data_IF_641684759170
#
_entry.id   IF_641684759170
#
_cell.length_a   1.000
_cell.length_b   1.000
_cell.length_c   1.000
_cell.angle_alpha   90.00
_cell.angle_beta   90.00
_cell.angle_gamma   90.00
#
_symmetry.space_group_name_H-M   'P 1'
#
loop_
_entity.id
_entity.type
_entity.pdbx_description
1 polymer ?
#
# COMPACT_ATOMS: atom_id res chain seq x y z
N UNK A 1 10.40 -21.80 -38.95
CA UNK A 1 9.11 -20.41 -38.75
C UNK A 1 7.48 -21.01 -38.15
N UNK A 2 7.05 -20.94 -37.37
CA UNK A 2 5.92 -21.09 -36.32
C UNK A 2 4.93 -20.18 -36.65
N UNK A 3 3.72 -20.73 -37.23
CA UNK A 3 2.69 -20.66 -38.31
C UNK A 3 1.78 -20.62 -36.62
N UNK A 4 2.17 -19.86 -35.84
CA UNK A 4 1.18 -19.10 -34.48
C UNK A 4 -0.44 -19.40 -35.38
N UNK A 5 -1.20 -20.21 -35.31
CA UNK A 5 -2.89 -20.31 -35.59
C UNK A 5 -3.21 -19.29 -35.23
N UNK A 6 -4.27 -18.66 -36.74
CA UNK A 6 -4.77 -17.29 -36.50
C UNK A 6 -5.87 -17.03 -35.36
N UNK A 7 -6.44 -18.59 -34.96
CA UNK A 7 -7.05 -18.74 -33.53
C UNK A 7 -6.41 -18.10 -32.35
N UNK A 8 -5.24 -18.21 -32.54
CA UNK A 8 -4.85 -17.92 -30.85
C UNK A 8 -4.48 -16.24 -30.88
N UNK A 9 -4.42 -15.85 -32.19
CA UNK A 9 -4.31 -14.16 -32.24
C UNK A 9 -5.63 -13.35 -31.81
N UNK A 10 -6.77 -14.17 -32.50
CA UNK A 10 -8.06 -13.48 -32.87
C UNK A 10 -8.84 -13.71 -31.02
N UNK A 11 -8.27 -14.78 -30.36
CA UNK A 11 -8.23 -15.05 -28.77
C UNK A 11 -8.04 -13.68 -28.25
N UNK A 12 -6.36 -13.21 -28.08
CA UNK A 12 -5.70 -12.10 -27.34
C UNK A 12 -6.77 -11.36 -27.94
N UNK A 13 -7.06 -10.74 -29.23
CA UNK A 13 -7.42 -9.29 -29.60
C UNK A 13 -9.05 -9.24 -28.95
N UNK A 14 -9.34 -10.20 -28.61
CA UNK A 14 -10.96 -10.67 -28.50
C UNK A 14 -11.03 -9.86 -27.19
N UNK A 15 -9.91 -10.25 -26.13
CA UNK A 15 -9.56 -10.17 -24.48
C UNK A 15 -9.21 -8.30 -24.38
N UNK A 16 -8.32 -8.71 -25.11
CA UNK A 16 -7.85 -6.71 -24.97
C UNK A 16 -9.50 -5.98 -25.55
N UNK A 17 -10.23 -6.18 -25.88
CA UNK A 17 -11.41 -5.37 -26.26
C UNK A 17 -12.03 -5.45 -24.86
N UNK A 18 -12.09 -6.33 -23.51
CA UNK A 18 -13.12 -6.53 -22.29
C UNK A 18 -12.26 -5.00 -21.85
N UNK A 19 -13.54 -4.00 -21.40
CA UNK A 19 -13.09 -3.05 -20.90
C UNK A 19 -12.41 -2.74 -19.43
N UNK A 20 -11.62 -1.79 -19.05
CA UNK A 20 -10.35 -1.86 -18.26
C UNK A 20 -11.38 -1.71 -16.80
N UNK A 21 -11.67 -2.68 -16.31
CA UNK A 21 -11.42 -2.66 -14.74
C UNK A 21 -11.19 -4.14 -13.84
N UNK A 22 -10.38 -4.57 -14.45
CA UNK A 22 -9.43 -5.71 -13.62
C UNK A 22 -7.71 -5.40 -13.16
N UNK A 23 -7.49 -5.56 -12.23
CA UNK A 23 -5.99 -5.69 -11.70
C UNK A 23 -5.61 -6.33 -12.29
N UNK A 24 -3.88 -6.23 -13.20
CA UNK A 24 -3.16 -7.27 -13.51
C UNK A 24 -2.95 -8.59 -13.37
N UNK A 25 -3.19 -8.61 -11.45
CA UNK A 25 -2.99 -10.13 -11.39
C UNK A 25 -4.67 -11.10 -11.89
N UNK A 26 -5.43 -10.28 -11.87
CA UNK A 26 -6.68 -10.74 -11.94
C UNK A 26 -7.16 -11.02 -13.50
N UNK A 27 -6.58 -10.20 -14.30
CA UNK A 27 -6.41 -10.34 -15.67
C UNK A 27 -5.73 -11.54 -16.41
N UNK A 28 -4.25 -12.01 -15.24
CA UNK A 28 -3.45 -13.03 -15.91
C UNK A 28 -4.64 -14.49 -15.25
N UNK A 29 -5.45 -14.53 -13.94
CA UNK A 29 -5.92 -15.09 -13.65
C UNK A 29 -7.18 -15.84 -14.13
N UNK A 30 -7.71 -14.57 -15.21
CA UNK A 30 -8.80 -14.97 -16.13
C UNK A 30 -8.16 -15.54 -17.06
N UNK A 31 -6.85 -15.20 -17.78
CA UNK A 31 -6.22 -15.59 -18.80
C UNK A 31 -6.04 -17.11 -18.78
N UNK A 32 -5.59 -17.87 -17.36
CA UNK A 32 -4.89 -19.12 -17.43
C UNK A 32 -6.18 -19.81 -17.28
N UNK A 33 -7.61 -19.00 -16.78
CA UNK A 33 -8.66 -20.11 -16.91
C UNK A 33 -9.44 -20.33 -17.97
N UNK A 34 -9.21 -18.77 -19.08
CA UNK A 34 -9.58 -19.65 -20.17
C UNK A 34 -8.96 -20.10 -21.05
N UNK A 35 -7.19 -20.21 -20.40
CA UNK A 35 -6.27 -20.92 -21.56
C UNK A 35 -6.56 -22.75 -21.25
N UNK A 36 -7.23 -22.66 -19.55
CA UNK A 36 -7.42 -23.82 -19.23
C UNK A 36 -8.50 -24.56 -20.02
N UNK A 37 -9.36 -23.94 -19.63
CA UNK A 37 -10.57 -24.71 -20.74
C UNK A 37 -10.70 -24.82 -22.25
N UNK A 38 -9.51 -24.39 -22.89
CA UNK A 38 -9.31 -24.26 -24.60
C UNK A 38 -8.63 -25.56 -24.57
N UNK A 39 -7.71 -25.75 -23.43
CA UNK A 39 -6.83 -26.80 -23.68
C UNK A 39 -7.14 -28.60 -23.01
N UNK A 40 -7.92 -28.73 -22.92
CA UNK A 40 -8.85 -29.81 -22.55
C UNK A 40 -9.19 -31.05 -24.47
N UNK A 41 -8.50 -30.16 -25.30
CA UNK A 41 -8.46 -31.20 -26.87
C UNK A 41 -6.52 -31.40 -26.98
N UNK A 42 -5.88 -31.28 -26.62
CA UNK A 42 -4.65 -31.81 -27.29
C UNK A 42 -3.69 -32.24 -26.04
N UNK A 43 -3.22 -33.25 -25.81
CA UNK A 43 -2.11 -34.00 -24.34
C UNK A 43 -1.36 -33.24 -24.13
N UNK A 44 -0.29 -33.04 -25.32
CA UNK A 44 1.02 -32.37 -25.57
C UNK A 44 1.16 -30.92 -24.89
N UNK A 45 0.15 -30.00 -25.13
CA UNK A 45 -0.04 -28.53 -24.22
C UNK A 45 -0.23 -28.45 -22.85
N UNK A 46 -0.78 -29.65 -22.19
CA UNK A 46 -0.87 -29.93 -20.71
C UNK A 46 0.08 -29.88 -19.88
N UNK A 47 1.18 -30.60 -20.42
CA UNK A 47 2.26 -30.91 -19.72
C UNK A 47 3.46 -29.45 -19.96
N UNK A 48 3.25 -28.73 -20.65
CA UNK A 48 3.67 -27.31 -20.99
C UNK A 48 3.13 -26.30 -19.81
N UNK A 49 1.53 -26.67 -19.09
CA UNK A 49 0.81 -25.69 -18.96
C UNK A 49 1.33 -26.01 -17.38
N UNK A 50 1.26 -27.17 -16.91
CA UNK A 50 2.01 -27.72 -15.56
C UNK A 50 3.16 -27.48 -15.50
N UNK A 51 3.99 -27.44 -15.94
CA UNK A 51 5.02 -27.05 -15.73
C UNK A 51 5.06 -25.52 -15.06
N UNK A 52 4.29 -24.64 -16.48
CA UNK A 52 4.54 -23.17 -15.99
C UNK A 52 3.71 -23.07 -14.78
N UNK A 53 2.40 -23.89 -14.44
CA UNK A 53 2.23 -24.25 -12.95
C UNK A 53 2.75 -23.85 -11.94
N UNK A 54 3.66 -25.26 -12.31
CA UNK A 54 4.67 -25.69 -11.44
C UNK A 54 5.76 -24.43 -10.80
N UNK A 55 6.01 -24.00 -11.80
CA UNK A 55 7.02 -22.66 -11.88
C UNK A 55 6.38 -21.67 -11.55
N UNK A 56 5.09 -20.52 -11.30
CA UNK A 56 4.55 -19.88 -10.58
C UNK A 56 4.30 -20.42 -9.17
N UNK A 57 3.84 -21.32 -9.15
CA UNK A 57 3.78 -22.06 -7.27
C UNK A 57 5.06 -22.11 -6.77
N UNK A 58 6.25 -22.37 -7.47
CA UNK A 58 7.50 -22.14 -7.03
C UNK A 58 7.54 -20.63 -6.88
N UNK A 59 7.85 -19.95 -7.86
CA UNK A 59 8.15 -18.03 -7.44
C UNK A 59 6.72 -17.91 -6.24
N UNK A 60 5.40 -18.24 -6.34
CA UNK A 60 4.26 -17.89 -5.18
C UNK A 60 5.03 -18.31 -4.05
N UNK A 61 5.92 -19.87 -4.09
CA UNK A 61 6.95 -20.20 -2.77
C UNK A 61 7.97 -19.45 -2.31
N UNK A 62 8.79 -18.97 -3.63
CA UNK A 62 9.74 -18.36 -3.20
C UNK A 62 9.82 -16.31 -2.82
N UNK A 63 8.52 -15.88 -3.21
CA UNK A 63 7.48 -14.93 -2.39
C UNK A 63 6.77 -15.08 -1.36
N UNK A 64 6.60 -16.38 -1.22
CA UNK A 64 5.96 -16.61 0.31
C UNK A 64 7.71 -16.73 1.49
N UNK A 65 8.63 -17.16 1.08
CA UNK A 65 9.48 -17.32 1.56
C UNK A 65 10.57 -16.13 1.69
N UNK A 66 10.01 -15.24 1.45
CA UNK A 66 10.17 -13.64 2.09
C UNK A 66 10.13 -13.46 3.05
N UNK A 67 10.65 -12.93 4.10
CA UNK A 67 9.99 -12.48 5.29
C UNK A 67 8.71 -11.70 5.25
N UNK A 68 7.64 -12.10 6.12
CA UNK A 68 6.74 -11.17 5.78
C UNK A 68 6.87 -9.57 5.78
N UNK A 69 7.76 -9.34 6.89
CA UNK A 69 8.51 -8.51 7.35
C UNK A 69 8.90 -7.91 6.30
N UNK A 70 9.86 -8.50 5.81
CA UNK A 70 10.48 -7.66 4.48
C UNK A 70 9.52 -7.28 3.24
N UNK A 71 8.82 -8.27 3.00
CA UNK A 71 7.60 -7.50 1.91
C UNK A 71 6.99 -6.36 2.60
N UNK A 72 6.42 -6.71 3.49
CA UNK A 72 5.65 -5.48 4.70
C UNK A 72 6.89 -4.54 4.11
N UNK A 73 7.92 -4.12 5.09
CA UNK A 73 8.77 -3.54 5.19
C UNK A 73 9.30 -2.63 3.93
N UNK A 74 9.28 -3.22 2.87
CA UNK A 74 9.39 -3.23 1.19
C UNK A 74 8.47 -2.53 0.30
N UNK A 75 7.18 -2.94 1.18
CA UNK A 75 6.08 -2.63 0.15
C UNK A 75 5.67 -1.11 1.40
N UNK A 76 6.04 -0.72 2.39
CA UNK A 76 5.51 -0.12 3.10
C UNK A 76 6.56 1.39 2.90
N UNK A 77 7.58 1.23 2.04
CA UNK A 77 8.34 2.50 1.39
C UNK A 77 7.45 2.51 0.25
N UNK A 78 7.42 3.49 -0.36
CA UNK A 78 6.18 4.24 -1.29
C UNK A 78 7.41 3.95 -2.25
N UNK A 79 7.12 4.23 -3.56
CA UNK A 79 7.66 4.56 -4.97
C UNK A 79 8.63 5.68 -4.68
N UNK A 80 8.45 6.42 -3.64
CA UNK A 80 9.87 7.62 -3.90
C UNK A 80 10.56 7.11 -2.59
N UNK A 81 11.93 7.71 -2.55
CA UNK A 81 13.22 7.47 -1.75
C UNK A 81 12.50 8.38 -0.58
N UNK A 82 12.48 7.83 0.50
CA UNK A 82 12.34 9.45 1.78
C UNK A 82 13.53 10.10 1.96
N UNK A 83 13.55 10.93 2.09
CA UNK A 83 14.81 12.32 2.57
C UNK A 83 15.28 11.16 3.79
N UNK A 84 16.82 11.54 4.18
CA UNK A 84 17.51 10.88 4.76
C UNK A 84 18.55 11.74 5.48
N UNK A 85 19.30 11.04 6.31
CA UNK A 85 20.16 11.99 7.13
C UNK A 85 21.75 12.75 6.03
N UNK A 86 21.84 12.16 4.90
CA UNK A 86 22.33 13.00 3.66
C UNK A 86 21.92 14.30 3.49
N UNK A 87 20.36 14.47 3.75
CA UNK A 87 19.94 15.55 3.54
C UNK A 87 19.80 16.68 4.10
N UNK A 88 18.69 17.71 4.40
CA UNK A 88 18.84 18.65 5.05
C UNK A 88 18.07 18.45 6.62
N UNK A 89 18.22 19.03 7.36
CA UNK A 89 17.72 18.75 8.68
C UNK A 89 17.18 19.44 8.90
N UNK A 90 15.71 19.37 8.96
CA UNK A 90 14.70 20.44 9.43
C UNK A 90 15.09 21.78 10.43
N UNK A 91 15.87 21.82 11.13
CA UNK A 91 16.44 22.91 11.77
C UNK A 91 17.77 23.93 10.92
N UNK A 92 17.92 23.54 10.06
CA UNK A 92 18.62 24.55 9.11
C UNK A 92 18.37 23.49 8.02
N UNK A 93 17.52 24.15 6.86
CA UNK A 93 16.95 24.07 5.36
C UNK A 93 17.92 24.73 4.46
N UNK A 94 18.83 26.06 4.69
CA UNK A 94 19.70 27.07 4.15
C UNK A 94 20.15 26.33 3.15
N UNK A 95 20.73 24.88 3.39
CA UNK A 95 20.84 24.10 2.11
C UNK A 95 20.48 23.85 1.27
N UNK A 96 18.90 23.58 0.80
CA UNK A 96 18.21 23.31 -0.10
C UNK A 96 17.31 24.42 -0.56
N UNK A 97 16.84 25.10 0.49
CA UNK A 97 16.07 26.68 0.02
C UNK A 97 17.18 27.52 0.11
N UNK A 98 16.84 28.75 -0.13
CA UNK A 98 17.47 30.46 0.08
C UNK A 98 16.70 30.61 1.52
N UNK A 99 17.57 31.38 1.81
CA UNK A 99 17.00 32.16 3.24
C UNK A 99 15.92 32.66 3.59
N UNK A 100 15.12 33.16 2.56
CA UNK A 100 13.59 33.13 2.81
C UNK A 100 12.58 32.42 3.06
N UNK A 101 12.89 31.01 2.75
CA UNK A 101 12.27 29.64 3.13
C UNK A 101 11.67 30.16 4.89
N UNK A 102 12.62 30.46 5.66
CA UNK A 102 12.37 31.40 6.94
C UNK A 102 11.28 32.76 7.22
N UNK A 103 11.70 33.60 6.08
CA UNK A 103 10.62 34.44 6.05
C UNK A 103 9.30 34.73 5.93
N UNK A 104 8.23 35.97 5.96
CA UNK A 104 7.17 36.07 6.13
C UNK A 104 6.01 35.95 4.93
N UNK A 105 7.24 35.71 3.70
CA UNK A 105 6.51 35.46 2.25
C UNK A 105 6.78 34.30 1.51
N UNK A 106 7.40 33.33 2.69
CA UNK A 106 7.83 31.56 2.35
C UNK A 106 6.51 30.98 1.64
N UNK A 107 5.14 31.29 2.82
CA UNK A 107 4.11 30.33 1.90
C UNK A 107 4.01 31.04 0.54
N UNK A 108 3.94 31.87 0.27
CA UNK A 108 3.93 32.67 -1.04
C UNK A 108 4.81 31.98 -1.97
N UNK A 109 6.02 32.06 -1.48
CA UNK A 109 7.29 31.78 -2.32
C UNK A 109 7.20 29.86 -2.46
N UNK A 110 7.17 29.43 -1.57
CA UNK A 110 6.70 28.03 -1.52
C UNK A 110 5.57 26.95 -1.33
N UNK A 111 5.05 27.75 -1.16
CA UNK A 111 3.72 27.12 -1.20
C UNK A 111 2.75 26.52 -2.38
N UNK A 112 1.82 25.46 -2.16
CA UNK A 112 1.68 24.77 -3.53
C UNK A 112 0.04 25.30 -3.65
N UNK A 113 -0.37 26.41 -2.66
CA UNK A 113 -1.67 27.06 -2.85
C UNK A 113 -2.67 26.03 -2.22
N UNK A 114 -2.10 25.12 -1.45
CA UNK A 114 -2.65 24.26 -0.65
C UNK A 114 -3.10 24.83 1.00
N UNK A 115 -4.66 24.58 1.79
CA UNK A 115 -4.86 24.68 3.16
C UNK A 115 -3.57 24.30 3.92
N UNK A 116 -2.45 23.51 4.27
CA UNK A 116 -1.92 22.79 5.22
C UNK A 116 -0.29 23.84 4.78
N UNK A 117 -0.49 24.44 3.46
CA UNK A 117 1.06 25.37 3.19
C UNK A 117 1.10 25.58 4.53
N UNK A 118 0.29 26.90 5.44
CA UNK A 118 0.82 27.89 6.24
C UNK A 118 1.11 26.89 7.10
N UNK A 119 0.62 25.59 7.68
CA UNK A 119 1.10 24.71 8.74
C UNK A 119 2.42 24.23 8.72
N UNK A 120 2.75 23.77 7.45
CA UNK A 120 4.12 23.18 7.07
C UNK A 120 4.94 23.98 7.26
N UNK A 121 5.24 25.70 6.72
CA UNK A 121 5.77 26.65 6.94
C UNK A 121 6.41 26.95 8.37
N UNK A 122 4.94 26.78 9.15
CA UNK A 122 4.65 27.53 10.51
C UNK A 122 5.55 26.20 11.85
N UNK A 123 5.69 24.60 11.10
CA UNK A 123 6.66 24.36 11.58
C UNK A 123 7.99 24.18 11.20
N UNK A 124 8.39 23.95 9.91
CA UNK A 124 9.57 24.70 9.30
C UNK A 124 10.37 25.78 9.87
N UNK A 125 9.44 27.34 10.44
CA UNK A 125 9.93 28.44 11.10
C UNK A 125 10.19 28.15 12.30
N UNK A 126 9.60 27.46 13.16
CA UNK A 126 9.67 27.17 14.21
C UNK A 126 10.45 26.25 14.89
N UNK A 127 11.27 25.17 13.83
CA UNK A 127 12.18 24.44 13.84
C UNK A 127 13.54 25.12 13.63
N UNK A 128 13.66 26.01 12.96
CA UNK A 128 14.76 26.75 12.83
C UNK A 128 15.80 26.90 13.75
N UNK A 129 17.02 26.62 14.00
CA UNK A 129 17.95 26.26 14.79
C UNK A 129 17.64 25.89 16.39
N UNK A 130 16.65 24.83 16.43
CA UNK A 130 16.23 24.50 17.24
C UNK A 130 16.21 23.09 17.50
N UNK A 131 17.06 22.04 17.28
CA UNK A 131 17.38 20.67 17.20
C UNK A 131 16.48 19.52 18.10
N UNK A 132 16.80 20.21 19.48
CA UNK A 132 16.37 19.35 20.14
C UNK A 132 14.48 19.59 20.28
N UNK A 133 14.32 20.39 19.77
CA UNK A 133 12.59 20.82 19.98
C UNK A 133 11.79 20.05 19.43
N UNK A 134 10.75 19.27 20.29
CA UNK A 134 10.27 18.04 19.50
C UNK A 134 9.17 18.74 18.40
N UNK A 135 8.84 17.58 17.57
CA UNK A 135 7.78 18.33 16.66
C UNK A 135 6.56 16.73 15.98
N UNK A 136 5.75 16.83 16.37
CA UNK A 136 4.51 15.87 15.49
C UNK A 136 4.67 15.24 14.31
N UNK A 137 4.74 14.29 14.04
CA UNK A 137 5.21 13.78 12.02
C UNK A 137 3.94 12.80 12.49
N UNK A 138 3.44 12.86 11.03
CA UNK A 138 2.59 11.95 10.35
C UNK A 138 2.45 11.02 9.40
N UNK A 139 2.61 9.96 9.21
CA UNK A 139 2.16 9.13 8.45
C UNK A 139 1.10 8.17 7.65
N UNK A 140 0.37 8.35 6.57
CA UNK A 140 -0.19 7.47 6.06
C UNK A 140 0.59 5.93 5.61
N UNK A 141 -0.29 5.05 6.01
CA UNK A 141 0.12 3.74 5.76
C UNK A 141 -0.43 2.81 5.41
N UNK A 142 -0.78 2.00 4.19
CA UNK A 142 -1.48 0.87 3.45
C UNK A 142 -2.56 0.54 5.12
N UNK A 143 -3.72 0.32 4.70
CA UNK A 143 -4.55 -0.39 6.09
C UNK A 143 -4.22 -1.99 5.97
N UNK A 144 -3.46 -2.47 7.07
CA UNK A 144 -3.16 -3.90 7.21
C UNK A 144 -3.91 -4.18 8.24
N UNK A 145 -5.25 -4.75 8.71
CA UNK A 145 -6.08 -4.73 9.59
C UNK A 145 -5.07 -5.78 10.22
N UNK A 146 -5.18 -5.85 11.66
CA UNK A 146 -4.22 -6.96 12.57
C UNK A 146 -5.66 -7.81 13.00
N UNK A 147 -5.36 -8.80 13.08
CA UNK A 147 -6.03 -10.02 13.90
C UNK A 147 -7.59 -9.73 14.43
N UNK A 148 -7.33 -8.80 15.49
CA UNK A 148 -8.76 -8.25 16.54
C UNK A 148 -9.35 -7.77 15.50
N UNK A 149 -8.97 -6.51 14.74
CA UNK A 149 -9.39 -5.97 13.58
C UNK A 149 -10.43 -7.11 12.44
N UNK A 150 -9.72 -8.14 12.22
CA UNK A 150 -9.85 -8.90 11.18
C UNK A 150 -11.13 -9.44 11.99
N UNK A 151 -11.25 -9.92 13.21
CA UNK A 151 -12.06 -10.72 14.01
C UNK A 151 -13.57 -10.13 14.11
N UNK A 152 -13.33 -8.68 14.24
CA UNK A 152 -14.34 -7.78 15.06
C UNK A 152 -15.04 -7.76 13.35
N UNK A 153 -14.64 -7.13 12.14
CA UNK A 153 -15.13 -7.02 11.49
C UNK A 153 -15.87 -8.50 10.30
N UNK A 154 -15.07 -9.13 10.74
CA UNK A 154 -15.98 -10.98 10.55
C UNK A 154 -17.11 -11.18 11.37
N UNK A 155 -17.17 -10.84 12.72
CA UNK A 155 -18.61 -10.92 13.52
C UNK A 155 -19.35 -9.86 13.06
N UNK A 156 -19.25 -8.72 13.05
CA UNK A 156 -19.91 -7.38 12.54
C UNK A 156 -20.71 -7.63 10.81
N UNK A 157 -19.76 -9.06 9.90
CA UNK A 157 -20.35 -9.35 9.21
C UNK A 157 -21.45 -10.53 8.86
N UNK A 158 -20.32 -11.32 10.10
CA UNK A 158 -21.78 -12.28 10.54
C UNK A 158 -22.98 -12.29 11.42
N UNK A 159 -23.18 -10.95 12.10
CA UNK A 159 -24.51 -10.60 12.63
C UNK A 159 -25.02 -9.59 11.39
N UNK A 160 -24.68 -9.15 10.42
CA UNK A 160 -25.63 -8.27 9.31
C UNK A 160 -25.51 -9.47 8.39
N UNK A 161 -25.01 -10.64 8.44
CA UNK A 161 -25.69 -11.78 7.53
C UNK A 161 -26.75 -12.46 8.32
N UNK A 162 -26.42 -12.55 9.51
CA UNK A 162 -27.96 -13.60 10.19
C UNK A 162 -29.10 -12.54 10.87
N UNK A 163 -28.87 -11.12 10.79
CA UNK A 163 -29.88 -10.54 11.31
C UNK A 163 -30.69 -9.83 10.19
N UNK A 164 -29.83 -9.74 9.14
CA UNK A 164 -30.23 -8.68 7.92
C UNK A 164 -30.55 -9.88 6.22
N UNK A 165 -29.57 -10.56 6.31
CA UNK A 165 -29.39 -11.34 4.78
C UNK A 165 -27.85 -10.52 4.29
N UNK A 166 -27.55 -9.56 4.78
CA UNK A 166 -26.46 -9.21 3.74
C UNK A 166 -25.11 -9.97 3.42
N UNK A 167 -25.13 -10.39 2.69
CA UNK A 167 -23.61 -11.41 1.92
C UNK A 167 -23.09 -10.93 2.30
N UNK A 168 -21.03 -11.01 2.98
CA UNK A 168 -20.02 -10.54 2.63
C UNK A 168 -19.67 -10.67 1.22
N UNK A 169 -18.82 -9.01 0.75
CA UNK A 169 -18.26 -9.54 -0.51
C UNK A 169 -17.76 -10.41 -1.19
N UNK A 170 -17.45 -10.63 -0.38
CA UNK A 170 -16.29 -12.40 -1.13
C UNK A 170 -17.02 -13.69 -0.54
N UNK A 171 -18.41 -13.68 0.06
CA UNK A 171 -18.78 -14.51 0.13
C UNK A 171 -19.84 -15.54 -1.60
N UNK A 172 -19.04 -16.13 -2.16
CA UNK A 172 -19.63 -16.74 -3.61
C UNK A 172 -20.50 -18.06 -3.30
N UNK A 173 -21.37 -17.34 -3.84
CA UNK A 173 -22.75 -18.22 -3.52
C UNK A 173 -22.53 -19.09 -4.90
N UNK A 174 -21.45 -19.45 -5.62
CA UNK A 174 -21.86 -19.95 -7.27
C UNK A 174 -20.71 -21.09 -6.98
N UNK A 175 -19.90 -21.64 -6.07
CA UNK A 175 -18.88 -22.81 -6.32
C UNK A 175 -19.91 -23.74 -4.86
N UNK A 176 -20.30 -24.59 -5.42
CA UNK A 176 -20.40 -25.67 -4.24
C UNK A 176 -20.13 -25.58 -3.31
N UNK A 177 -19.96 -25.09 -1.78
CA UNK A 177 -19.56 -25.37 -0.68
C UNK A 177 -19.84 -23.81 0.23
N UNK A 178 -19.91 -23.69 1.52
CA UNK A 178 -20.69 -24.60 2.55
C UNK A 178 -21.54 -23.92 3.18
N UNK A 179 -22.41 -23.73 4.05
CA UNK A 179 -23.23 -23.14 4.68
C UNK A 179 -23.20 -21.89 5.19
N UNK A 180 -23.65 -21.18 5.55
CA UNK A 180 -23.04 -19.72 6.56
C UNK A 180 -22.38 -19.75 7.58
N UNK A 181 -22.32 -20.92 8.31
CA UNK A 181 -21.93 -21.75 9.34
C UNK A 181 -20.37 -21.52 9.26
N UNK A 182 -20.50 -22.67 7.87
CA UNK A 182 -19.03 -23.41 7.67
C UNK A 182 -18.09 -22.08 7.07
N UNK A 183 -18.82 -21.21 6.36
CA UNK A 183 -17.79 -19.52 5.83
C UNK A 183 -17.31 -19.24 7.02
N UNK A 184 -17.77 -18.70 7.86
CA UNK A 184 -17.43 -17.93 9.31
C UNK A 184 -16.93 -18.32 10.44
N UNK A 185 -16.58 -20.41 10.48
CA UNK A 185 -16.18 -20.95 11.05
C UNK A 185 -14.44 -21.19 10.37
N UNK A 186 -14.79 -21.26 9.02
CA UNK A 186 -13.25 -21.34 8.29
C UNK A 186 -12.93 -19.86 8.23
N UNK A 187 -13.50 -18.87 8.08
CA UNK A 187 -12.73 -17.78 8.28
C UNK A 187 -12.23 -17.09 9.42
N UNK A 188 -12.57 -17.60 10.00
CA UNK A 188 -11.83 -17.23 11.93
C UNK A 188 -10.67 -17.90 12.03
N UNK A 189 -11.14 -19.39 11.97
CA UNK A 189 -9.62 -20.51 11.63
C UNK A 189 -8.22 -19.73 10.49
N UNK A 190 -8.67 -19.12 9.76
CA UNK A 190 -8.08 -18.07 8.82
C UNK A 190 -7.50 -17.42 9.64
N UNK A 191 -8.03 -16.62 10.22
CA UNK A 191 -7.50 -15.15 10.90
C UNK A 191 -6.99 -15.74 12.29
N UNK A 192 -7.06 -17.05 13.02
CA UNK A 192 -6.16 -17.26 14.21
C UNK A 192 -4.98 -18.20 13.62
N UNK A 193 -4.80 -18.63 12.47
CA UNK A 193 -4.16 -19.39 11.84
C UNK A 193 -3.20 -18.11 11.23
N UNK A 194 -2.96 -16.79 10.97
CA UNK A 194 -2.20 -16.30 10.61
C UNK A 194 -1.22 -15.80 12.04
N UNK A 195 -0.24 -14.97 11.51
CA UNK A 195 1.29 -14.40 12.62
C UNK A 195 0.48 -13.14 12.80
N UNK A 196 0.85 -12.57 14.33
CA UNK A 196 0.66 -11.55 14.67
C UNK A 196 1.21 -10.35 13.67
N UNK A 197 0.53 -9.56 12.95
CA UNK A 197 0.59 -8.95 12.40
C UNK A 197 1.15 -7.56 13.56
N UNK A 198 2.50 -7.40 12.84
CA UNK A 198 3.59 -6.01 13.34
C UNK A 198 2.63 -4.88 13.88
N UNK A 199 2.10 -4.21 14.69
CA UNK A 199 1.62 -3.24 14.29
C UNK A 199 2.28 -1.86 13.97
N UNK A 200 1.77 -1.32 13.09
CA UNK A 200 2.93 -0.45 12.02
C UNK A 200 2.79 0.91 12.60
N UNK A 201 4.33 0.90 12.67
CA UNK A 201 4.75 2.35 13.38
C UNK A 201 5.39 3.30 12.42
N UNK A 202 5.67 4.40 13.02
CA UNK A 202 6.68 5.50 12.41
C UNK A 202 8.08 4.86 12.19
N UNK A 203 8.99 4.29 11.71
CA UNK A 203 10.57 3.59 11.66
C UNK A 203 11.07 4.25 11.09
N UNK A 204 13.20 4.20 10.81
CA UNK A 204 14.02 5.12 10.93
C UNK A 204 13.91 4.92 9.14
N UNK A 205 13.86 6.10 8.22
CA UNK A 205 13.74 5.81 6.71
C UNK A 205 12.41 5.96 6.14
N UNK A 206 11.46 6.53 7.19
CA UNK A 206 10.25 6.71 7.12
C UNK A 206 10.16 7.81 6.20
N UNK A 207 9.16 7.63 5.07
CA UNK A 207 8.82 9.45 4.85
C UNK A 207 7.61 9.65 5.47
N UNK A 208 7.52 11.18 5.82
CA UNK A 208 7.06 11.20 6.82
C UNK A 208 6.19 13.26 6.58
N UNK A 209 5.09 13.44 7.38
CA UNK A 209 4.92 15.10 6.71
C UNK A 209 5.05 15.73 8.16
N UNK A 210 5.00 16.90 8.25
CA UNK A 210 4.52 17.80 9.48
C UNK A 210 3.08 17.71 10.05
N UNK A 211 2.13 18.00 8.66
CA UNK A 211 0.65 18.23 8.88
C UNK A 211 0.14 17.21 8.60
N UNK A 212 -1.04 17.09 9.77
CA UNK A 212 -1.62 16.34 9.63
C UNK A 212 -2.30 16.00 8.54
N UNK A 213 -3.08 16.86 7.80
CA UNK A 213 -3.84 16.89 6.60
C UNK A 213 -2.98 16.70 5.29
N UNK A 214 -1.61 16.80 4.89
CA UNK A 214 -1.81 16.70 3.84
C UNK A 214 -1.14 14.51 3.99
N UNK A 215 -0.65 14.06 4.97
CA UNK A 215 -1.05 13.18 5.24
C UNK A 215 -2.25 12.10 4.88
N UNK A 216 -2.96 12.85 5.68
CA UNK A 216 -4.98 12.42 5.05
C UNK A 216 -5.03 12.39 3.19
N UNK A 217 -4.47 13.38 2.37
CA UNK A 217 -4.89 13.18 1.22
C UNK A 217 -3.67 12.67 0.40
N UNK A 218 -2.20 12.75 0.70
CA UNK A 218 -1.70 11.65 0.60
C UNK A 218 -2.04 10.41 0.49
N UNK A 219 -2.37 10.03 1.74
CA UNK A 219 -3.10 8.72 1.78
C UNK A 219 -4.17 8.45 0.91
N UNK A 220 -5.72 9.36 0.55
CA UNK A 220 -6.50 9.44 0.16
C UNK A 220 -6.20 8.59 -1.59
N UNK A 221 -4.89 9.77 -2.25
CA UNK A 221 -4.42 9.79 -3.49
C UNK A 221 -3.66 8.58 -3.55
N UNK A 222 -2.55 7.87 -2.92
CA UNK A 222 -1.31 7.14 -2.84
C UNK A 222 -2.03 5.84 -2.36
N UNK A 223 -3.19 5.34 -1.67
CA UNK A 223 -3.35 4.37 -1.19
C UNK A 223 -5.41 4.07 -1.15
N UNK A 224 -5.68 4.69 -2.10
CA UNK A 224 -7.23 4.17 -2.46
C UNK A 224 -8.03 5.04 -1.24
N UNK A 225 -7.69 5.65 -0.31
CA UNK A 225 -8.18 5.70 0.64
C UNK A 225 -8.43 4.71 1.60
N UNK A 226 -7.27 3.48 1.39
CA UNK A 226 -7.85 2.75 2.27
C UNK A 226 -6.04 2.54 3.06
N UNK A 227 -6.10 3.36 4.04
CA UNK A 227 -4.83 3.71 5.13
C UNK A 227 -5.39 3.85 6.32
N UNK A 228 -4.08 3.95 7.65
CA UNK A 228 -4.29 3.91 8.82
C UNK A 228 -2.97 5.23 8.65
N UNK A 229 -4.04 6.30 9.27
CA UNK A 229 -2.72 7.65 10.09
C UNK A 229 -1.47 7.24 11.08
N UNK A 230 -0.75 7.04 11.07
CA UNK A 230 0.62 7.30 12.37
C UNK A 230 0.65 8.55 12.38
N UNK A 231 0.99 8.63 14.16
CA UNK A 231 1.88 9.73 14.52
C UNK A 231 2.84 9.58 15.37
N UNK A 232 3.41 10.28 15.56
CA UNK A 232 5.18 10.15 16.37
C UNK A 232 5.41 11.44 17.10
N UNK A 233 5.96 11.98 18.04
CA UNK A 233 6.44 12.90 18.75
C UNK A 233 8.12 12.90 18.79
N UNK A 234 8.72 13.64 17.92
CA UNK A 234 10.57 13.23 17.70
C UNK A 234 11.78 14.47 17.72
N UNK A 235 12.51 14.99 18.29
CA UNK A 235 13.35 15.52 17.91
C UNK A 235 13.36 16.45 16.89
N UNK A 236 13.67 17.57 16.44
CA UNK A 236 13.68 18.37 14.86
C UNK A 236 14.80 17.47 13.79
N UNK A 237 15.99 17.43 15.05
CA UNK A 237 17.50 17.10 14.13
C UNK A 237 17.29 15.70 13.29
N UNK A 238 15.89 14.81 14.11
CA UNK A 238 15.90 13.29 13.14
C UNK A 238 14.66 13.83 11.77
N UNK A 239 14.43 14.98 11.42
CA UNK A 239 13.86 15.40 10.53
C UNK A 239 14.45 15.29 9.16
N UNK A 240 14.26 15.22 8.63
CA UNK A 240 15.70 15.82 7.03
C UNK A 240 14.51 15.88 5.76
N UNK A 241 14.81 16.54 4.63
CA UNK A 241 14.38 16.81 3.45
C UNK A 241 15.55 17.40 2.35
N UNK A 242 14.54 16.84 1.28
CA UNK A 242 15.61 17.17 0.25
C UNK A 242 15.38 18.58 -0.84
N UNK A 243 14.34 19.14 -0.09
CA UNK A 243 13.76 20.69 -0.91
C UNK A 243 13.13 20.36 -2.04
N UNK A 244 12.30 19.23 -2.47
CA UNK A 244 11.83 19.13 -3.56
C UNK A 244 10.03 19.07 -3.52
N UNK A 245 10.25 19.41 -1.73
CA UNK A 245 8.80 20.08 -1.11
C UNK A 245 8.49 19.89 0.47
N UNK A 246 7.83 21.31 0.79
CA UNK A 246 7.54 21.88 2.28
C UNK A 246 6.76 20.74 3.01
N UNK A 247 6.48 19.91 2.29
CA UNK A 247 5.41 18.89 2.69
C UNK A 247 6.24 17.67 3.38
N UNK A 248 7.25 17.24 2.73
CA UNK A 248 8.02 16.24 2.49
C UNK A 248 9.08 15.97 2.84
N UNK A 249 9.36 14.83 4.17
CA UNK A 249 10.26 14.83 5.50
C UNK A 249 10.67 13.50 5.00
N UNK A 250 11.95 13.01 5.77
CA UNK A 250 12.27 11.66 6.39
C UNK A 250 12.14 11.65 7.93
N UNK A 251 12.41 10.61 8.03
CA UNK A 251 12.48 10.52 9.94
C UNK A 251 13.20 9.39 9.94
N UNK A 252 14.35 9.35 10.85
CA UNK A 252 15.95 8.84 10.66
C UNK A 252 16.27 9.71 11.93
N UNK A 253 16.88 8.04 12.79
CA UNK A 253 17.10 8.25 14.29
C UNK A 253 18.44 8.07 14.49
N UNK A 254 19.05 7.58 13.65
CA UNK A 254 20.52 6.39 13.56
C UNK A 254 22.14 7.54 13.78
#
# INVERSE_FOLDING_TARGET
MVAYSQLLVNLIESIDSIDSGYNQNEYESLRMYHALKYIEHKDSDVDLARKHLKRMRQLDAESMNEPVEKKIESSYKGEHEAPNKNDSPLHDLTKVYPDDIYSPDSVRLYGTGESFDHESIYHIKSAKNAPNKKVKIYRAVPLIKNKDEQLRDLEKSKKLYFSRGIKPHDYDSYFKKPNAYDYFGDKEKEIHSTQDMIKPTINNGDWVTLTKQYAIEHGKSNLNGNYRLLSKTVPVKHIFTDGNSIHEFGYDNS
#
